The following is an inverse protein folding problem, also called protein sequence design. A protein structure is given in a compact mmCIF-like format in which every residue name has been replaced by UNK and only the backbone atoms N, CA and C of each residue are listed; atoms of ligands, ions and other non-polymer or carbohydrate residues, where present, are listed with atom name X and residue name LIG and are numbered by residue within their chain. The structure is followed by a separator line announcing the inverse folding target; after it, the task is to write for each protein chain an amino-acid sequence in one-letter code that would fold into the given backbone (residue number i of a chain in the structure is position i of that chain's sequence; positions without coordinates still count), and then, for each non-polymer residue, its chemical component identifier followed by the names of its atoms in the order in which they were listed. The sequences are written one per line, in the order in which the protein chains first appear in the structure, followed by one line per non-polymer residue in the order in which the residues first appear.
data_IF_630628317056
#
_entry.id   IF_630628317056
#
_cell.length_a   1.000
_cell.length_b   1.000
_cell.length_c   1.000
_cell.angle_alpha   90.00
_cell.angle_beta   90.00
_cell.angle_gamma   90.00
#
_symmetry.space_group_name_H-M   'P 1'
#
loop_
_entity.id
_entity.type
_entity.pdbx_description
1 polymer ?
#
# COMPACT_ATOMS: atom_id res chain seq x y z
N UNK A 1 -18.36 4.76 3.75
CA UNK A 1 -17.23 4.38 3.99
C UNK A 1 -16.29 5.37 3.99
N UNK A 2 -15.50 5.38 4.80
CA UNK A 2 -14.20 6.08 5.31
C UNK A 2 -12.90 5.35 3.96
N UNK A 3 -12.34 6.89 3.90
CA UNK A 3 -11.68 6.43 2.66
C UNK A 3 -10.10 5.33 3.38
N UNK A 4 -9.63 4.38 2.88
CA UNK A 4 -8.63 4.31 3.83
C UNK A 4 -7.45 4.91 3.70
N UNK A 5 -6.54 4.63 4.57
CA UNK A 5 -5.29 5.76 4.63
C UNK A 5 -4.36 4.79 3.76
N UNK A 6 -3.43 5.77 2.70
CA UNK A 6 -2.31 4.67 1.70
C UNK A 6 -1.40 4.67 2.98
N UNK A 7 -0.56 3.12 2.51
CA UNK A 7 0.27 2.38 3.68
C UNK A 7 1.45 3.41 3.92
N UNK A 8 1.76 3.84 3.03
CA UNK A 8 3.32 5.02 2.99
C UNK A 8 2.53 6.34 4.12
N UNK A 9 1.29 7.07 4.10
CA UNK A 9 1.08 7.68 4.93
C UNK A 9 1.32 6.83 6.46
N UNK A 10 0.59 5.79 6.71
CA UNK A 10 0.73 4.43 7.68
C UNK A 10 1.94 4.32 7.97
N UNK A 11 3.02 4.06 7.47
CA UNK A 11 4.33 4.05 7.97
C UNK A 11 5.30 5.12 8.19
N UNK A 12 4.22 6.48 7.76
CA UNK A 12 5.10 8.21 7.86
C UNK A 12 4.75 8.06 9.43
N UNK A 13 3.39 8.57 9.61
CA UNK A 13 2.38 8.68 10.78
C UNK A 13 2.79 7.81 11.97
N UNK A 14 2.65 6.49 11.47
CA UNK A 14 2.93 5.34 12.52
C UNK A 14 3.86 4.78 12.73
N UNK A 15 4.88 5.29 12.39
CA UNK A 15 6.47 4.71 12.90
C UNK A 15 7.74 5.20 12.74
N UNK A 16 7.81 6.13 11.15
CA UNK A 16 8.72 6.88 11.37
C UNK A 16 8.98 8.48 11.60
N UNK A 17 8.07 9.18 12.17
CA UNK A 17 7.20 10.28 12.99
C UNK A 17 7.69 10.05 14.24
N UNK A 18 7.09 9.19 14.92
CA UNK A 18 7.15 8.90 16.25
C UNK A 18 8.66 8.27 17.04
N UNK A 19 9.30 8.06 15.60
CA UNK A 19 10.65 7.18 16.40
C UNK A 19 11.56 8.72 15.83
N UNK A 20 11.00 9.44 15.42
CA UNK A 20 12.29 10.49 14.88
C UNK A 20 13.12 10.07 13.92
N UNK A 21 12.76 8.96 12.76
CA UNK A 21 13.44 7.85 12.20
C UNK A 21 13.51 9.58 10.62
N UNK A 22 15.22 9.90 10.32
CA UNK A 22 15.52 9.96 9.44
C UNK A 22 14.97 9.53 7.96
N UNK A 23 14.01 9.73 7.31
CA UNK A 23 14.04 9.01 5.33
C UNK A 23 14.76 8.68 4.84
N UNK A 24 15.90 9.59 4.80
CA UNK A 24 17.57 8.95 4.00
C UNK A 24 18.07 7.58 4.91
N UNK A 25 18.41 7.51 6.09
CA UNK A 25 18.48 6.38 6.72
C UNK A 25 18.56 5.06 6.43
N UNK A 26 16.56 5.52 6.92
CA UNK A 26 15.72 4.26 6.57
C UNK A 26 15.51 3.63 4.56
N UNK A 27 15.47 4.68 4.20
CA UNK A 27 15.85 4.41 2.29
C UNK A 27 16.93 3.64 2.58
N UNK A 28 18.26 3.95 2.91
CA UNK A 28 19.90 3.85 3.26
C UNK A 28 19.56 2.15 3.48
N UNK A 29 18.79 2.35 4.58
CA UNK A 29 19.27 0.92 5.26
C UNK A 29 18.30 -0.36 4.28
N UNK A 30 17.00 0.14 3.74
CA UNK A 30 16.21 -0.63 2.94
C UNK A 30 16.76 -0.71 1.33
N UNK A 31 18.09 -0.12 1.44
CA UNK A 31 18.22 -0.33 -0.18
C UNK A 31 17.48 0.59 -1.05
N UNK A 32 17.02 1.67 -1.43
CA UNK A 32 16.54 2.10 -1.90
C UNK A 32 16.73 3.98 -1.81
N UNK A 33 16.40 4.74 -3.26
CA UNK A 33 16.74 5.73 -3.36
C UNK A 33 15.45 6.58 -2.50
N UNK A 34 16.34 7.95 -1.53
CA UNK A 34 15.16 9.00 -0.24
C UNK A 34 14.35 9.27 -1.30
N UNK A 35 14.16 9.63 -2.56
CA UNK A 35 13.44 10.38 -3.47
C UNK A 35 12.18 8.69 -3.71
N UNK A 36 12.49 7.82 -3.93
CA UNK A 36 11.58 6.53 -4.03
C UNK A 36 10.92 6.16 -2.36
N UNK A 37 11.10 6.09 -1.42
CA UNK A 37 10.80 6.25 -0.50
C UNK A 37 10.20 7.14 -0.06
N UNK A 38 10.22 8.38 -0.44
CA UNK A 38 9.57 9.26 0.07
C UNK A 38 8.36 9.91 -0.89
N UNK A 39 7.69 9.51 -2.21
CA UNK A 39 6.90 9.27 -2.55
C UNK A 39 5.62 7.97 -2.45
N UNK A 40 6.34 6.41 -1.61
CA UNK A 40 5.54 6.15 -1.07
C UNK A 40 5.25 6.75 0.13
N UNK A 41 5.86 7.26 0.72
CA UNK A 41 5.49 7.82 2.22
C UNK A 41 4.75 9.14 1.66
N UNK A 42 4.32 9.87 1.27
CA UNK A 42 3.33 10.79 1.08
C UNK A 42 2.29 10.35 -0.51
N UNK A 43 2.00 9.12 -0.42
CA UNK A 43 1.15 8.47 -1.21
C UNK A 43 1.14 8.84 -3.05
N UNK A 44 2.21 9.30 -3.64
CA UNK A 44 2.67 9.39 -5.10
C UNK A 44 2.88 8.41 -5.62
N UNK A 45 3.11 7.24 -4.92
CA UNK A 45 3.02 5.70 -5.27
C UNK A 45 3.01 4.65 -4.92
N UNK A 46 2.77 3.66 -4.82
CA UNK A 46 1.79 2.28 -4.56
C UNK A 46 3.34 1.75 -3.23
N UNK A 47 2.92 1.23 -2.12
CA UNK A 47 3.83 0.28 -1.18
C UNK A 47 3.72 -0.86 -2.54
N UNK A 48 5.27 -1.29 -2.89
CA UNK A 48 4.85 -2.48 -3.80
C UNK A 48 5.95 -3.60 -2.95
N UNK A 49 5.62 -5.11 -2.98
CA UNK A 49 5.89 -5.49 -2.56
C UNK A 49 7.13 -5.74 -2.19
N UNK A 50 8.46 -5.33 -3.09
CA UNK A 50 9.82 -5.42 -2.83
C UNK A 50 9.87 -4.61 -1.47
N UNK A 51 9.25 -3.84 -1.62
CA UNK A 51 9.17 -2.41 0.01
C UNK A 51 8.76 -3.25 0.88
N UNK A 52 7.44 -3.96 1.14
CA UNK A 52 7.01 -4.71 1.70
C UNK A 52 7.46 -5.38 2.33
N UNK A 53 8.40 -6.09 1.95
CA UNK A 53 9.10 -7.42 1.90
C UNK A 53 10.54 -6.61 2.99
N UNK A 54 11.49 -5.67 2.71
CA UNK A 54 12.42 -5.23 2.90
C UNK A 54 11.76 -4.73 4.31
N UNK A 55 10.76 -4.01 4.29
CA UNK A 55 10.60 -3.48 5.63
C UNK A 55 9.93 -4.62 6.54
N UNK A 56 9.54 -5.85 6.47
CA UNK A 56 9.32 -7.07 7.20
C UNK A 56 10.77 -7.93 7.49
N UNK A 57 11.64 -7.96 6.54
CA UNK A 57 13.58 -8.14 6.87
C UNK A 57 13.57 -7.36 8.06
N UNK A 58 13.61 -6.20 7.46
CA UNK A 58 13.63 -4.84 8.90
C UNK A 58 13.35 -4.73 9.94
N UNK A 59 12.24 -5.56 10.04
CA UNK A 59 11.29 -5.93 11.66
C UNK A 59 10.25 -5.14 11.62
N UNK A 60 9.80 -3.94 10.86
CA UNK A 60 8.68 -3.19 10.37
C UNK A 60 7.67 -3.57 9.98
N UNK A 61 6.98 -4.65 10.70
CA UNK A 61 5.67 -5.20 10.46
C UNK A 61 5.65 -6.21 9.61
N UNK A 62 4.82 -6.86 8.65
CA UNK A 62 4.46 -7.76 7.95
C UNK A 62 4.62 -7.50 6.53
N UNK A 63 5.25 -7.89 5.34
CA UNK A 63 5.00 -7.50 4.27
C UNK A 63 3.04 -8.17 3.48
N UNK A 64 2.86 -8.78 3.97
CA UNK A 64 1.54 -8.85 3.56
C UNK A 64 0.73 -8.37 4.09
N UNK A 65 0.36 -7.60 5.62
CA UNK A 65 -0.41 -6.67 5.84
C UNK A 65 0.11 -5.34 5.32
N UNK A 66 1.23 -4.82 5.43
CA UNK A 66 1.38 -3.49 4.10
C UNK A 66 0.48 -3.86 2.96
N UNK A 67 0.79 -4.83 2.01
CA UNK A 67 0.04 -5.49 0.97
C UNK A 67 -1.52 -5.73 1.39
N UNK A 68 -1.81 -6.02 2.43
CA UNK A 68 -3.44 -6.27 2.32
C UNK A 68 -3.96 -4.60 2.83
N UNK A 69 -3.30 -3.43 3.16
CA UNK A 69 -3.50 -2.00 3.34
C UNK A 69 -3.63 -1.36 2.06
N UNK A 70 -2.53 -1.84 1.15
CA UNK A 70 -2.37 -1.24 -0.46
C UNK A 70 -3.45 -1.24 -0.90
N UNK A 71 -3.76 -2.78 -0.88
CA UNK A 71 -5.27 -3.32 -2.04
C UNK A 71 -6.20 -2.83 -1.31
N UNK A 72 -6.51 -2.32 0.19
CA UNK A 72 -7.43 -1.82 0.25
C UNK A 72 -7.67 -0.33 -0.23
N UNK A 73 -6.56 0.21 -0.20
CA UNK A 73 -6.38 1.80 -0.59
C UNK A 73 -6.76 1.57 -2.33
N UNK A 74 -6.18 0.94 -2.86
CA UNK A 74 -6.42 1.11 -3.97
C UNK A 74 -7.70 0.41 -4.64
N UNK A 75 -8.45 -0.92 -4.03
CA UNK A 75 -9.93 -0.62 -4.47
C UNK A 75 -10.80 0.31 -4.14
N UNK A 76 -10.46 1.01 -2.86
CA UNK A 76 -11.40 2.38 -2.86
C UNK A 76 -11.22 2.86 -4.00
N UNK A 77 -10.25 3.69 -4.30
CA UNK A 77 -9.49 5.12 -5.21
C UNK A 77 -10.45 4.00 -6.59
N UNK A 78 -10.18 2.90 -6.78
CA UNK A 78 -10.62 2.61 -8.41
C UNK A 78 -12.18 2.42 -8.05
N UNK A 79 -12.92 2.21 -7.01
CA UNK A 79 -13.92 2.43 -7.04
C UNK A 79 -14.98 3.48 -7.15
N UNK A 80 -13.64 4.21 -6.64
CA UNK A 80 -14.65 6.06 -6.55
C UNK A 80 -14.45 6.22 -8.33
N UNK A 81 -13.17 5.99 -9.08
CA UNK A 81 -13.14 6.56 -10.32
C UNK A 81 -13.85 5.83 -11.09
N UNK A 82 -14.53 4.55 -11.15
CA UNK A 82 -14.49 3.39 -11.65
C UNK A 82 -16.49 4.46 -12.34
N UNK A 83 -16.02 5.03 -13.99
CA UNK A 83 -17.16 5.03 -14.34
C UNK A 83 -17.57 3.99 -15.50
N UNK A 84 -18.82 3.94 -16.12
CA UNK A 84 -19.06 3.01 -16.97
C UNK A 84 -20.02 1.67 -16.24
N UNK A 85 -20.47 0.96 -17.19
CA UNK A 85 -21.19 0.05 -16.48
C UNK A 85 -20.59 -1.25 -15.84
N UNK A 86 -21.73 -1.74 -15.18
CA UNK A 86 -21.07 -2.89 -13.99
C UNK A 86 -20.81 -3.79 -14.97
N UNK A 87 -19.72 -4.29 -14.85
CA UNK A 87 -19.51 -5.78 -15.50
C UNK A 87 -20.64 -6.97 -15.15
N UNK A 88 -20.95 -7.55 -15.82
CA UNK A 88 -22.16 -8.49 -15.48
C UNK A 88 -21.18 -9.82 -15.03
N UNK A 89 -21.71 -10.74 -13.95
CA UNK A 89 -21.26 -11.93 -13.42
C UNK A 89 -20.68 -12.83 -14.29
N UNK A 90 -19.37 -13.37 -14.33
CA UNK A 90 -19.17 -14.69 -15.09
C UNK A 90 -20.05 -15.47 -14.70
N UNK A 91 -20.97 -16.35 -15.78
CA UNK A 91 -21.76 -18.00 -15.77
C UNK A 91 -21.18 -18.53 -15.84
N UNK A 92 -20.56 -20.10 -15.08
CA UNK A 92 -20.24 -21.22 -15.44
C UNK A 92 -21.10 -22.69 -15.10
N UNK A 93 -21.67 -23.21 -15.88
CA UNK A 93 -22.15 -24.70 -15.44
C UNK A 93 -23.44 -23.76 -14.42
N UNK A 94 -24.51 -22.79 -15.08
CA UNK A 94 -25.51 -22.33 -13.97
C UNK A 94 -25.24 -21.52 -12.96
N UNK A 95 -23.92 -21.77 -12.37
CA UNK A 95 -23.24 -21.46 -10.59
C UNK A 95 -23.03 -19.82 -11.32
N UNK A 96 -23.09 -18.57 -10.22
CA UNK A 96 -22.42 -17.52 -10.41
C UNK A 96 -21.45 -17.84 -9.27
N UNK A 97 -20.10 -17.73 -9.85
CA UNK A 97 -19.20 -17.75 -8.56
C UNK A 97 -19.12 -16.43 -8.08
N UNK A 98 -18.92 -16.62 -6.83
CA UNK A 98 -19.20 -15.14 -5.89
C UNK A 98 -18.15 -14.95 -5.00
#
# INVERSE_FOLDING_TARGET
MRKPAHPGEILLDGFIEPNNIKIKDLSQHLGFSRETLSRVLHAKTPMTANLALKLEEAGISTARLWLDLQTEYDLFELKQKRVGEPIKPFIFDNMVLV
#
